data_IF_441169393958
#
_entry.id   IF_441169393958
#
_cell.length_a   1.000
_cell.length_b   1.000
_cell.length_c   1.000
_cell.angle_alpha   90.00
_cell.angle_beta   90.00
_cell.angle_gamma   90.00
#
_symmetry.space_group_name_H-M   'P 1'
#
loop_
_entity.id
_entity.type
_entity.pdbx_description
1 polymer ?
#
# COMPACT_ATOMS: atom_id res chain seq x y z
N UNK A 1 -4.42 9.86 41.92
CA UNK A 1 -4.07 9.32 40.40
C UNK A 1 -5.02 8.35 40.36
N UNK A 2 -5.16 7.39 40.96
CA UNK A 2 -6.43 6.61 41.24
C UNK A 2 -7.97 6.73 40.84
N UNK A 3 -8.09 7.78 42.36
CA UNK A 3 -9.62 8.09 42.23
C UNK A 3 -9.96 9.50 41.02
N UNK A 4 -8.58 9.91 40.06
CA UNK A 4 -8.91 10.85 39.19
C UNK A 4 -9.27 9.93 38.03
N UNK A 5 -8.25 8.84 37.57
CA UNK A 5 -8.28 7.72 36.14
C UNK A 5 -9.96 7.25 36.54
N UNK A 6 -10.46 6.57 37.66
CA UNK A 6 -11.80 6.21 37.75
C UNK A 6 -12.87 7.23 37.78
N UNK A 7 -12.87 8.56 38.12
CA UNK A 7 -14.12 10.10 37.60
C UNK A 7 -13.58 9.66 36.28
N UNK A 8 -12.54 10.09 35.45
CA UNK A 8 -12.44 10.05 33.69
C UNK A 8 -12.75 9.15 33.57
N UNK A 9 -12.55 7.46 33.47
CA UNK A 9 -13.55 6.78 32.74
C UNK A 9 -14.34 5.83 33.05
N UNK A 10 -15.53 6.63 34.20
CA UNK A 10 -16.66 6.40 34.39
C UNK A 10 -17.61 6.28 33.62
N UNK A 11 -18.48 5.27 33.67
CA UNK A 11 -19.64 4.79 32.51
C UNK A 11 -20.58 6.02 32.81
N UNK A 12 -20.88 6.51 31.39
CA UNK A 12 -21.77 7.94 31.73
C UNK A 12 -21.35 9.60 31.08
N UNK A 13 -20.05 9.60 31.25
CA UNK A 13 -18.92 10.64 30.39
C UNK A 13 -19.28 10.18 28.82
N UNK A 14 -19.98 10.01 28.25
CA UNK A 14 -20.45 9.89 26.68
C UNK A 14 -20.92 11.16 26.48
N UNK A 15 -19.76 11.47 25.19
CA UNK A 15 -19.94 12.87 24.54
C UNK A 15 -18.63 13.23 24.66
N UNK A 16 -17.27 12.48 24.70
CA UNK A 16 -16.01 13.42 24.69
C UNK A 16 -15.47 13.85 23.49
N UNK A 17 -15.01 14.74 22.81
CA UNK A 17 -14.45 15.21 22.05
C UNK A 17 -13.11 14.79 21.87
N UNK A 18 -12.40 14.94 20.56
CA UNK A 18 -11.10 14.55 20.17
C UNK A 18 -10.27 14.94 21.13
N UNK A 19 -9.98 16.77 21.59
CA UNK A 19 -9.33 16.97 21.80
C UNK A 19 -8.89 16.35 23.45
N UNK A 20 -10.24 15.99 23.90
CA UNK A 20 -10.49 15.43 25.59
C UNK A 20 -10.03 14.10 25.30
N UNK A 21 -10.00 13.06 24.27
CA UNK A 21 -9.40 11.97 24.12
C UNK A 21 -7.67 12.69 23.67
N UNK A 22 -7.13 13.07 23.14
CA UNK A 22 -5.47 13.76 23.22
C UNK A 22 -5.10 14.30 24.46
N UNK A 23 -6.05 14.69 25.07
CA UNK A 23 -5.48 14.99 26.79
C UNK A 23 -5.59 13.65 27.21
N UNK A 24 -6.24 12.64 27.69
CA UNK A 24 -6.43 11.71 28.21
C UNK A 24 -5.17 10.38 27.47
N UNK A 25 -4.68 10.70 26.25
CA UNK A 25 -3.78 10.05 25.78
C UNK A 25 -2.21 10.18 26.17
N UNK A 26 -2.08 11.63 26.49
CA UNK A 26 -0.74 12.36 27.02
C UNK A 26 -1.44 12.29 28.23
N UNK A 27 -2.18 12.33 29.66
CA UNK A 27 -2.00 11.72 30.96
C UNK A 27 -1.70 10.25 31.10
N UNK A 28 -2.21 9.84 30.09
CA UNK A 28 -1.93 7.86 29.97
C UNK A 28 -0.05 8.07 30.04
N UNK A 29 0.42 8.18 28.96
CA UNK A 29 1.95 8.63 28.62
C UNK A 29 2.52 8.75 29.82
N UNK A 30 2.02 10.50 30.12
CA UNK A 30 2.72 10.63 31.31
C UNK A 30 2.58 9.55 32.90
N UNK A 31 1.63 8.92 32.86
CA UNK A 31 1.49 8.03 33.92
C UNK A 31 2.26 6.51 33.58
N UNK A 32 2.25 6.24 32.44
CA UNK A 32 3.03 4.93 32.01
C UNK A 32 4.32 4.66 32.58
N UNK A 33 4.62 3.20 32.90
CA UNK A 33 5.71 3.29 33.73
C UNK A 33 5.75 3.83 35.25
N UNK A 34 5.32 4.99 35.84
CA UNK A 34 5.29 5.38 36.68
C UNK A 34 3.90 4.88 38.01
N UNK A 35 2.79 4.78 37.26
CA UNK A 35 1.87 3.62 37.86
C UNK A 35 1.82 2.56 38.02
N UNK A 36 1.24 2.44 38.64
CA UNK A 36 0.95 0.67 38.63
C UNK A 36 -0.42 0.52 37.17
N UNK A 37 -0.36 -0.57 36.83
CA UNK A 37 -1.18 -0.78 35.69
C UNK A 37 -2.24 -1.19 35.74
N UNK A 38 -2.78 -1.15 37.00
CA UNK A 38 -4.49 -1.49 37.07
C UNK A 38 -4.93 -0.23 37.29
N UNK A 39 -4.06 0.85 37.87
CA UNK A 39 -4.33 2.64 37.69
C UNK A 39 -4.21 3.25 36.75
N UNK A 40 -3.91 2.44 35.31
CA UNK A 40 -3.88 3.39 33.80
C UNK A 40 -4.70 2.52 33.11
N UNK A 41 -4.64 0.67 33.46
CA UNK A 41 -5.40 -0.01 32.26
C UNK A 41 -7.02 0.77 32.24
N UNK A 42 -8.00 1.49 32.88
CA UNK A 42 -8.91 1.99 32.39
C UNK A 42 -8.99 3.21 31.38
N UNK A 43 -7.92 4.08 31.72
CA UNK A 43 -7.19 4.46 30.73
C UNK A 43 -7.32 4.23 29.40
N UNK A 44 -6.01 3.29 29.70
CA UNK A 44 -5.45 2.46 28.40
C UNK A 44 -6.88 1.95 27.58
N UNK A 45 -8.16 1.30 28.52
CA UNK A 45 -9.32 0.36 27.69
C UNK A 45 -10.45 2.17 26.94
N UNK A 46 -10.16 2.87 27.41
CA UNK A 46 -10.75 4.48 27.15
C UNK A 46 -10.64 4.16 25.75
N UNK A 47 -9.29 4.71 25.82
CA UNK A 47 -8.47 5.26 24.29
C UNK A 47 -8.70 4.13 23.23
N UNK A 48 -8.17 3.19 23.76
CA UNK A 48 -8.55 1.72 22.55
C UNK A 48 -9.84 1.28 22.13
N UNK A 49 -10.73 1.52 22.78
CA UNK A 49 -12.63 1.72 22.34
C UNK A 49 -12.72 2.21 21.56
N UNK A 50 -12.04 3.79 21.86
CA UNK A 50 -12.21 4.74 20.83
C UNK A 50 -11.79 4.73 19.60
N UNK A 51 -10.54 4.32 19.84
CA UNK A 51 -9.92 3.95 18.17
C UNK A 51 -10.29 2.50 17.63
N UNK A 52 -11.30 1.53 18.32
CA UNK A 52 -12.15 0.88 18.01
C UNK A 52 -13.51 1.24 17.52
N UNK A 53 -14.09 2.34 18.27
CA UNK A 53 -15.24 2.97 17.46
C UNK A 53 -15.28 4.16 16.74
N UNK A 54 -14.02 4.73 16.00
CA UNK A 54 -14.45 5.22 14.71
C UNK A 54 -14.64 7.05 15.36
N UNK A 55 -14.15 7.30 16.33
CA UNK A 55 -14.09 8.74 16.70
C UNK A 55 -13.38 9.73 16.77
N UNK A 56 -11.95 9.28 17.03
CA UNK A 56 -10.65 9.85 16.54
C UNK A 56 -9.90 9.20 15.87
N UNK A 57 -9.42 9.30 14.72
CA UNK A 57 -8.16 8.49 13.94
C UNK A 57 -6.87 8.95 14.19
N UNK A 58 -6.68 10.08 14.89
CA UNK A 58 -5.40 10.79 15.22
C UNK A 58 -4.65 9.97 16.58
N UNK A 59 -5.79 9.00 17.04
CA UNK A 59 -5.16 8.76 18.82
C UNK A 59 -4.19 8.56 18.85
N UNK A 60 -2.70 8.88 19.42
CA UNK A 60 -1.99 7.91 20.05
C UNK A 60 -2.35 6.70 20.85
N UNK A 61 -2.41 5.39 20.75
CA UNK A 61 -2.39 4.04 20.80
C UNK A 61 -0.88 3.94 22.84
N UNK A 62 -2.09 3.67 23.18
CA UNK A 62 -1.10 3.26 24.59
C UNK A 62 -0.13 2.01 24.04
N UNK A 63 1.07 1.78 24.57
CA UNK A 63 1.90 0.98 24.70
C UNK A 63 1.23 -0.52 25.18
N UNK A 64 1.93 -1.13 24.04
CA UNK A 64 1.89 -2.79 24.40
C UNK A 64 1.74 -3.65 26.32
N UNK A 65 2.62 -2.71 26.93
CA UNK A 65 2.58 -3.39 28.03
C UNK A 65 1.35 -2.88 29.54
N UNK A 66 0.71 -1.83 28.49
CA UNK A 66 -0.71 -1.50 29.47
C UNK A 66 -1.68 -2.31 29.37
N UNK A 67 -1.95 -3.92 28.07
CA UNK A 67 -2.58 -4.58 27.73
C UNK A 67 -1.75 -6.36 28.76
N UNK A 68 -0.82 -5.95 29.34
CA UNK A 68 -0.40 -7.12 29.73
C UNK A 68 -0.81 -7.33 30.89
N UNK A 69 -1.88 -8.76 30.99
CA UNK A 69 -2.76 -8.98 32.49
C UNK A 69 -4.00 -9.36 32.08
N UNK A 70 -4.43 -9.65 32.97
CA UNK A 70 -6.13 -9.84 32.85
C UNK A 70 -6.84 -9.01 32.38
N UNK A 71 -6.70 -7.43 33.00
CA UNK A 71 -7.41 -6.40 32.37
C UNK A 71 -7.29 -5.80 30.81
N UNK A 72 -6.05 -6.40 30.08
CA UNK A 72 -5.79 -6.01 28.85
C UNK A 72 -6.83 -7.22 28.08
N UNK A 73 -6.76 -8.53 28.41
CA UNK A 73 -7.48 -9.72 27.90
C UNK A 73 -8.74 -9.65 28.06
N UNK A 74 -9.61 -8.80 29.14
CA UNK A 74 -11.11 -8.36 29.26
C UNK A 74 -11.10 -7.43 28.16
N UNK A 75 -10.43 -6.16 27.78
CA UNK A 75 -10.61 -5.60 26.90
C UNK A 75 -10.52 -6.06 25.32
N UNK A 76 -9.66 -7.13 25.33
CA UNK A 76 -9.52 -7.66 23.71
C UNK A 76 -10.38 -8.82 23.81
N UNK A 77 -10.89 -9.32 24.85
CA UNK A 77 -12.39 -10.09 24.85
C UNK A 77 -13.48 -9.20 24.42
N UNK A 78 -13.41 -8.27 24.31
CA UNK A 78 -14.98 -6.92 24.37
C UNK A 78 -14.49 -6.98 22.78
N UNK A 79 -13.58 -6.19 22.13
CA UNK A 79 -13.38 -5.54 21.27
C UNK A 79 -12.85 -5.97 20.30
N UNK A 80 -12.46 -7.59 20.27
CA UNK A 80 -11.59 -8.03 19.21
C UNK A 80 -13.12 -8.68 17.98
N UNK A 81 -14.04 -9.38 18.82
CA UNK A 81 -15.12 -9.26 17.86
C UNK A 81 -15.75 -8.38 16.96
N UNK A 82 -15.42 -6.86 17.49
CA UNK A 82 -15.92 -5.69 17.03
C UNK A 82 -14.56 -5.66 15.78
N UNK A 83 -13.46 -5.53 16.18
CA UNK A 83 -12.58 -5.53 14.88
C UNK A 83 -12.43 -6.58 13.70
N UNK A 84 -12.85 -7.23 14.34
CA UNK A 84 -12.56 -8.53 13.07
C UNK A 84 -14.07 -8.45 12.45
N UNK A 85 -15.30 -7.90 12.95
CA UNK A 85 -16.30 -8.29 12.24
C UNK A 85 -16.03 -6.39 11.29
N UNK A 86 -15.30 -5.76 11.76
CA UNK A 86 -15.23 -4.81 10.79
C UNK A 86 -14.17 -4.70 9.56
N UNK A 87 -12.98 -5.62 10.07
CA UNK A 87 -11.83 -5.82 8.93
C UNK A 87 -12.38 -6.65 8.13
N UNK A 88 -13.40 -7.57 8.37
CA UNK A 88 -14.15 -8.34 7.50
C UNK A 88 -15.27 -8.29 6.82
N UNK A 89 -15.45 -6.52 7.11
CA UNK A 89 -17.12 -6.38 6.43
C UNK A 89 -16.85 -6.24 4.98
N UNK A 90 -17.97 -6.58 3.99
CA UNK A 90 -17.66 -6.97 2.69
C UNK A 90 -18.45 -5.63 1.81
N UNK A 91 -18.95 -4.49 2.88
CA UNK A 91 -20.13 -3.11 2.09
C UNK A 91 -19.48 -2.03 1.67
N UNK A 92 -18.80 -1.64 2.47
CA UNK A 92 -18.06 -0.30 2.44
C UNK A 92 -16.76 -0.26 2.63
N UNK A 93 -15.64 0.09 1.46
CA UNK A 93 -14.31 -0.25 1.99
C UNK A 93 -14.15 0.85 3.36
N UNK A 94 -13.37 0.52 3.90
CA UNK A 94 -12.89 0.97 5.07
C UNK A 94 -11.52 1.93 4.02
N UNK A 95 -11.76 3.38 4.94
CA UNK A 95 -10.75 4.18 4.47
C UNK A 95 -9.13 3.54 5.01
N UNK A 96 -8.49 3.84 3.96
CA UNK A 96 -6.91 3.76 4.47
C UNK A 96 -6.54 4.09 6.19
N UNK A 97 -7.01 5.44 6.49
CA UNK A 97 -6.37 5.52 8.21
C UNK A 97 -7.41 4.39 9.42
N UNK A 98 -8.58 4.46 8.89
CA UNK A 98 -9.48 3.35 9.27
C UNK A 98 -8.52 1.75 9.42
N UNK A 99 -8.39 1.32 8.18
CA UNK A 99 -7.97 -0.23 8.11
C UNK A 99 -6.74 -0.19 9.10
N UNK A 100 -5.94 0.47 8.92
CA UNK A 100 -4.37 0.37 9.44
C UNK A 100 -4.72 0.96 11.12
N UNK A 101 -5.59 1.63 11.56
CA UNK A 101 -5.71 1.95 13.03
C UNK A 101 -6.51 0.48 13.92
N UNK A 102 -6.81 -0.29 12.46
CA UNK A 102 -8.13 -1.45 13.33
C UNK A 102 -6.98 -2.42 13.09
N UNK A 103 -5.50 -2.54 12.29
CA UNK A 103 -4.50 -3.48 12.10
C UNK A 103 -3.61 -3.54 13.60
N UNK A 104 -3.39 -1.92 13.84
CA UNK A 104 -2.81 -2.00 14.83
C UNK A 104 -2.93 -2.16 16.54
N UNK A 105 -4.57 -1.97 16.44
CA UNK A 105 -5.38 -2.34 17.73
C UNK A 105 -5.39 -3.64 17.66
N UNK A 106 -5.42 -4.18 16.92
CA UNK A 106 -6.02 -5.51 16.58
C UNK A 106 -4.96 -6.54 16.72
N UNK A 107 -3.27 -6.15 16.76
CA UNK A 107 -2.00 -6.69 17.75
C UNK A 107 -1.66 -5.93 18.93
N UNK A 108 -2.27 -4.87 19.22
CA UNK A 108 -2.18 -4.29 20.56
C UNK A 108 -2.98 -5.01 21.58
N UNK A 109 -3.64 -5.44 21.17
CA UNK A 109 -4.79 -6.05 22.09
C UNK A 109 -4.39 -7.88 21.77
N UNK A 110 -3.85 -8.40 20.95
CA UNK A 110 -3.57 -9.77 20.56
C UNK A 110 -4.60 -10.52 20.09
N UNK A 111 -5.31 -9.62 18.72
CA UNK A 111 -6.32 -10.42 18.19
C UNK A 111 -5.96 -11.01 17.24
N UNK A 112 -6.35 -11.98 16.75
CA UNK A 112 -5.44 -12.96 15.62
C UNK A 112 -6.88 -12.23 14.28
N UNK A 113 -5.99 -11.95 13.40
CA UNK A 113 -6.29 -11.85 12.35
C UNK A 113 -5.86 -12.37 10.90
N UNK A 114 -4.74 -13.14 11.19
CA UNK A 114 -4.10 -13.81 10.06
C UNK A 114 -5.04 -14.55 8.87
N UNK A 115 -6.86 -14.90 9.22
CA UNK A 115 -6.97 -15.67 8.34
C UNK A 115 -7.85 -14.48 7.48
N UNK A 116 -7.97 -13.14 7.96
CA UNK A 116 -8.75 -12.06 7.12
C UNK A 116 -7.55 -10.94 6.73
N UNK A 117 -6.08 -11.41 6.72
CA UNK A 117 -5.20 -10.54 6.42
C UNK A 117 -5.04 -10.64 4.74
N UNK A 118 -5.48 -11.66 4.07
CA UNK A 118 -5.64 -12.01 2.37
C UNK A 118 -6.67 -10.46 1.67
N UNK A 119 -7.95 -10.75 2.43
CA UNK A 119 -8.70 -10.05 2.02
C UNK A 119 -8.52 -8.53 2.14
N UNK A 120 -8.33 -7.95 3.40
CA UNK A 120 -7.72 -6.89 3.91
C UNK A 120 -7.14 -5.84 3.29
N UNK A 121 -5.88 -6.86 2.81
CA UNK A 121 -4.74 -6.20 1.49
C UNK A 121 -5.10 -6.14 0.60
N UNK A 122 -6.08 -7.50 -0.21
CA UNK A 122 -6.48 -6.67 -1.24
C UNK A 122 -7.38 -5.80 -1.55
N UNK A 123 -7.97 -5.07 0.06
CA UNK A 123 -9.00 -3.97 -0.55
C UNK A 123 -8.15 -2.49 -0.33
N UNK A 124 -6.93 -3.20 0.80
CA UNK A 124 -5.70 -1.80 0.91
C UNK A 124 -4.86 -1.39 -0.01
N UNK A 125 -4.44 -2.24 -0.95
CA UNK A 125 -3.34 -2.30 -1.75
C UNK A 125 -4.09 -1.36 -2.86
N UNK A 126 -5.26 -1.51 -3.38
CA UNK A 126 -5.83 -0.52 -4.40
C UNK A 126 -6.16 1.01 -3.41
N UNK A 127 -6.67 0.90 -2.36
CA UNK A 127 -7.04 2.33 -1.69
C UNK A 127 -5.92 3.30 -1.68
N UNK A 128 -4.65 2.90 -1.35
CA UNK A 128 -3.46 3.34 -1.15
C UNK A 128 -3.05 3.93 -2.34
N UNK A 129 -3.53 3.71 -3.71
CA UNK A 129 -3.28 4.28 -5.07
C UNK A 129 -4.21 5.42 -5.16
N UNK A 130 -5.51 5.56 -4.04
CA UNK A 130 -6.32 6.41 -4.50
C UNK A 130 -5.89 7.39 -3.41
N UNK A 131 -5.46 9.27 -3.87
CA UNK A 131 -4.67 9.97 -3.00
C UNK A 131 -3.86 10.84 -4.32
N UNK A 132 -5.18 11.79 -4.46
CA UNK A 132 -4.97 12.76 -5.55
C UNK A 132 -3.78 14.17 -5.04
N UNK A 133 -3.51 14.33 -3.45
CA UNK A 133 -2.90 15.41 -3.20
C UNK A 133 -1.68 15.20 -3.20
N UNK A 134 -0.66 16.84 -3.46
CA UNK A 134 0.44 17.01 -3.19
C UNK A 134 0.72 16.43 -1.79
N UNK A 135 2.35 15.53 -1.42
CA UNK A 135 2.70 15.42 -0.35
C UNK A 135 2.36 13.97 0.39
N UNK A 136 2.96 14.18 1.55
CA UNK A 136 2.72 12.85 2.38
C UNK A 136 1.40 12.57 2.76
N UNK A 137 0.61 11.27 2.53
CA UNK A 137 -0.99 10.91 3.03
C UNK A 137 -0.72 11.18 4.39
N UNK A 138 -1.51 12.03 5.05
CA UNK A 138 -1.65 11.73 6.78
C UNK A 138 -1.96 10.49 7.16
N UNK A 139 -2.15 9.19 7.12
CA UNK A 139 -2.25 7.63 7.34
C UNK A 139 -0.37 7.18 6.89
N UNK A 140 0.23 7.77 6.34
CA UNK A 140 1.58 7.10 5.87
C UNK A 140 2.24 7.13 7.12
N UNK A 141 2.23 8.01 8.19
CA UNK A 141 3.50 7.57 9.12
C UNK A 141 2.65 6.28 9.99
N UNK A 142 1.48 6.25 9.97
CA UNK A 142 0.93 5.12 10.98
C UNK A 142 1.12 3.59 9.94
N UNK A 143 0.84 4.05 8.61
CA UNK A 143 1.16 2.63 7.79
C UNK A 143 2.83 1.98 8.01
N UNK A 144 3.49 3.17 8.11
CA UNK A 144 5.16 2.97 8.14
C UNK A 144 5.22 2.17 9.19
N UNK A 145 4.87 2.34 10.64
CA UNK A 145 4.95 2.04 11.92
C UNK A 145 4.14 0.81 12.22
N UNK A 146 2.92 0.27 10.88
CA UNK A 146 2.34 -0.98 11.21
C UNK A 146 3.45 -2.09 10.61
N UNK A 147 3.86 -1.51 9.23
CA UNK A 147 4.94 -2.23 8.44
C UNK A 147 6.14 -2.53 8.96
N UNK A 148 6.71 -1.65 10.07
CA UNK A 148 7.54 -2.02 10.67
C UNK A 148 8.08 -3.25 12.05
N UNK A 149 6.48 -2.72 12.07
CA UNK A 149 5.90 -3.50 13.41
C UNK A 149 5.19 -5.26 13.36
N UNK A 150 4.77 -5.15 11.99
CA UNK A 150 4.25 -6.31 11.59
C UNK A 150 4.73 -6.67 10.36
N UNK A 151 5.63 -8.13 10.56
CA UNK A 151 6.54 -8.64 9.56
C UNK A 151 4.89 -9.09 8.50
N UNK A 152 3.92 -10.15 8.84
CA UNK A 152 2.75 -10.54 7.95
C UNK A 152 2.34 -9.29 7.47
N UNK A 153 2.16 -8.53 7.98
CA UNK A 153 0.92 -7.34 7.28
C UNK A 153 2.37 -6.76 6.00
N UNK A 154 3.34 -6.35 6.66
CA UNK A 154 4.65 -6.26 5.81
C UNK A 154 4.28 -7.00 4.08
N UNK A 155 4.52 -8.38 4.96
CA UNK A 155 4.70 -8.77 3.52
C UNK A 155 3.40 -8.94 2.37
N UNK A 156 2.44 -9.16 3.22
CA UNK A 156 0.94 -9.34 2.41
C UNK A 156 0.61 -8.25 1.79
N UNK A 157 0.92 -6.92 2.23
CA UNK A 157 0.93 -5.61 1.78
C UNK A 157 1.76 -5.42 0.68
N UNK A 158 2.84 -5.48 0.63
CA UNK A 158 3.99 -5.43 -0.38
C UNK A 158 3.86 -6.37 -1.52
N UNK A 159 3.48 -7.91 -1.14
CA UNK A 159 2.82 -8.92 -2.27
C UNK A 159 1.53 -8.13 -3.25
N UNK A 160 0.53 -7.86 -1.98
CA UNK A 160 -0.48 -7.29 -2.88
C UNK A 160 -0.32 -6.43 -3.61
N UNK A 161 0.60 -4.86 -3.27
CA UNK A 161 0.86 -3.96 -4.67
C UNK A 161 1.43 -4.33 -5.26
N UNK A 162 2.60 -5.61 -5.14
CA UNK A 162 3.39 -5.48 -6.54
C UNK A 162 2.49 -6.87 -7.33
N UNK A 163 1.21 -7.25 -6.82
CA UNK A 163 0.55 -8.46 -7.93
C UNK A 163 -0.13 -7.02 -8.57
N UNK A 164 -0.65 -5.94 -8.01
CA UNK A 164 -1.89 -4.64 -8.94
C UNK A 164 -0.73 -3.87 -9.72
N UNK A 165 0.65 -3.97 -9.39
CA UNK A 165 1.54 -2.69 -10.05
C UNK A 165 1.17 -3.00 -11.81
N UNK A 166 1.21 -4.21 -12.29
CA UNK A 166 1.29 -4.23 -13.84
C UNK A 166 -0.08 -3.61 -14.25
N UNK A 167 -1.68 -3.28 -13.35
CA UNK A 167 -2.40 -2.84 -13.93
C UNK A 167 -2.64 -1.41 -13.90
N UNK A 168 -1.60 -0.95 -12.59
CA UNK A 168 -1.59 0.53 -11.98
C UNK A 168 -0.53 1.38 -12.07
N UNK A 169 0.72 0.48 -12.74
CA UNK A 169 1.98 1.30 -13.26
C UNK A 169 2.38 2.75 -12.37
N UNK A 170 1.72 3.15 -12.64
CA UNK A 170 1.53 4.84 -12.41
C UNK A 170 1.29 5.15 -10.93
N UNK A 171 0.44 4.87 -10.65
CA UNK A 171 -0.20 4.98 -9.79
C UNK A 171 0.73 4.30 -8.35
N UNK A 172 1.07 2.89 -8.52
CA UNK A 172 2.12 2.46 -7.53
C UNK A 172 3.44 3.27 -7.68
N UNK A 173 3.99 3.70 -8.17
CA UNK A 173 5.09 4.66 -8.76
C UNK A 173 5.35 6.08 -7.96
N UNK A 174 3.61 6.46 -8.02
CA UNK A 174 3.39 7.91 -7.14
C UNK A 174 3.51 7.57 -6.12
N UNK A 175 2.71 6.15 -5.59
CA UNK A 175 2.35 6.02 -3.90
C UNK A 175 3.77 5.68 -3.64
N UNK A 176 4.60 5.00 -4.07
CA UNK A 176 6.34 4.97 -3.37
C UNK A 176 7.49 5.87 -3.91
N UNK A 177 7.11 7.41 -4.12
CA UNK A 177 7.77 8.62 -4.39
C UNK A 177 7.21 9.36 -3.16
N UNK A 178 6.07 9.28 -3.06
CA UNK A 178 5.53 10.04 -1.53
C UNK A 178 5.35 9.03 -0.37
N UNK A 179 5.79 7.70 -0.15
CA UNK A 179 5.49 7.10 0.82
C UNK A 179 6.79 6.00 0.89
N UNK A 180 7.58 6.28 1.50
CA UNK A 180 8.99 5.02 1.34
C UNK A 180 8.77 3.51 2.11
N UNK A 181 8.15 2.81 1.33
CA UNK A 181 7.55 1.48 1.60
C UNK A 181 8.91 0.26 1.93
N UNK A 182 9.01 -0.31 3.22
CA UNK A 182 10.45 -0.89 3.50
C UNK A 182 10.30 -2.00 2.21
N UNK A 183 10.53 -2.24 1.41
CA UNK A 183 10.85 -3.77 0.99
C UNK A 183 12.20 -3.65 0.68
N UNK A 184 12.89 -4.77 0.62
CA UNK A 184 14.30 -4.70 0.46
C UNK A 184 14.56 -5.76 -1.24
N UNK A 185 15.87 -5.64 -1.46
CA UNK A 185 16.59 -5.95 -2.63
C UNK A 185 16.10 -8.03 -2.44
N UNK A 186 15.71 -8.45 -1.25
CA UNK A 186 15.74 -9.92 -1.15
C UNK A 186 14.76 -10.35 -1.78
N UNK A 187 13.31 -9.59 -1.38
CA UNK A 187 11.93 -10.05 -1.43
C UNK A 187 11.55 -10.10 -3.11
N UNK A 188 11.16 -11.35 -3.77
CA UNK A 188 10.76 -11.47 -5.12
C UNK A 188 9.83 -10.14 -5.58
N UNK A 189 9.72 -8.92 -5.27
CA UNK A 189 8.91 -7.90 -5.72
C UNK A 189 9.60 -7.23 -7.04
N UNK A 190 9.29 -7.63 -8.05
CA UNK A 190 9.85 -7.29 -9.56
C UNK A 190 9.01 -6.03 -10.07
N UNK A 191 7.79 -6.18 -9.45
CA UNK A 191 6.79 -4.51 -10.24
C UNK A 191 7.17 -3.88 -9.35
N UNK A 192 7.52 -3.32 -8.11
CA UNK A 192 7.57 -2.56 -7.21
C UNK A 192 9.01 -2.29 -7.35
N UNK A 193 9.69 -2.80 -7.65
CA UNK A 193 11.30 -2.36 -8.06
C UNK A 193 11.32 -1.88 -8.98
N UNK A 194 10.71 -2.10 -10.03
CA UNK A 194 10.51 -1.17 -11.12
C UNK A 194 9.56 -0.03 -11.33
N UNK A 195 8.80 0.03 -10.53
CA UNK A 195 7.93 1.39 -9.94
C UNK A 195 9.04 2.63 -9.35
N UNK A 196 9.68 1.65 -8.02
CA UNK A 196 10.59 2.51 -7.26
C UNK A 196 11.51 2.95 -7.84
N UNK A 197 12.32 2.40 -9.50
CA UNK A 197 13.43 2.62 -10.27
C UNK A 197 13.10 3.49 -11.01
N UNK A 198 12.15 3.83 -11.41
CA UNK A 198 11.56 4.54 -13.17
C UNK A 198 11.83 5.90 -12.62
N UNK A 199 11.65 6.75 -11.59
CA UNK A 199 11.57 8.20 -11.89
C UNK A 199 13.36 7.97 -12.13
N UNK A 200 14.28 7.75 -11.28
CA UNK A 200 15.52 7.45 -11.41
C UNK A 200 16.02 6.97 -12.89
N UNK A 201 15.20 6.49 -13.14
CA UNK A 201 15.74 5.68 -14.69
C UNK A 201 15.33 7.10 -15.99
N UNK A 202 14.21 7.95 -15.34
CA UNK A 202 14.03 8.44 -16.06
C UNK A 202 15.08 9.81 -16.00
N UNK A 203 15.45 10.51 -15.25
CA UNK A 203 16.00 11.28 -14.66
C UNK A 203 17.81 10.86 -15.64
N UNK A 204 17.88 9.63 -15.36
CA UNK A 204 19.30 9.12 -16.18
C UNK A 204 19.35 9.44 -17.86
N UNK A 205 17.55 8.61 -18.75
CA UNK A 205 18.03 8.40 -19.71
C UNK A 205 17.21 9.93 -20.21
N UNK A 206 16.86 10.59 -19.69
CA UNK A 206 16.00 12.15 -20.71
C UNK A 206 15.01 11.90 -21.71
N UNK A 207 15.08 11.90 -22.78
CA UNK A 207 13.85 12.07 -23.77
C UNK A 207 14.06 10.56 -24.27
N UNK A 208 14.86 9.35 -23.78
CA UNK A 208 14.72 7.89 -24.72
C UNK A 208 14.10 7.38 -23.13
N UNK A 209 12.83 6.92 -24.13
CA UNK A 209 12.04 6.05 -23.72
C UNK A 209 12.21 4.34 -23.45
N UNK A 210 13.06 4.13 -24.47
CA UNK A 210 13.18 2.91 -24.70
C UNK A 210 14.61 2.38 -24.14
N UNK A 211 15.48 3.36 -24.19
CA UNK A 211 16.83 3.65 -22.99
C UNK A 211 15.98 3.35 -21.69
N UNK A 212 14.91 4.21 -21.24
CA UNK A 212 14.17 4.14 -19.93
C UNK A 212 13.73 3.17 -19.59
N UNK A 213 12.84 2.06 -20.65
CA UNK A 213 12.04 1.25 -20.35
C UNK A 213 13.13 0.01 -19.98
N UNK A 214 14.02 -0.24 -21.05
CA UNK A 214 15.26 -1.19 -20.50
C UNK A 214 15.61 -0.97 -18.74
N UNK A 215 15.93 -0.10 -18.55
CA UNK A 215 16.73 0.17 -16.96
C UNK A 215 15.74 -0.08 -15.97
N UNK A 216 14.46 0.43 -16.38
CA UNK A 216 13.26 -0.23 -15.30
C UNK A 216 13.11 -1.67 -15.53
N UNK A 217 12.97 -2.73 -16.51
CA UNK A 217 13.14 -3.41 -16.62
C UNK A 217 14.03 -4.63 -16.02
N UNK A 218 15.53 -3.71 -16.26
CA UNK A 218 16.78 -4.27 -15.17
C UNK A 218 16.42 -3.97 -13.72
N UNK A 219 16.10 -3.01 -13.36
CA UNK A 219 15.71 -2.95 -11.75
C UNK A 219 14.51 -4.41 -11.16
N UNK A 220 13.32 -4.60 -12.44
CA UNK A 220 12.57 -5.52 -11.76
C UNK A 220 13.62 -6.87 -11.61
N UNK A 221 14.87 -7.22 -12.06
CA UNK A 221 15.78 -8.30 -12.04
C UNK A 221 15.27 -9.26 -12.49
N UNK A 222 14.04 -9.77 -13.53
CA UNK A 222 13.64 -10.76 -14.14
C UNK A 222 13.35 -10.41 -15.45
N UNK A 223 13.46 -11.61 -16.59
CA UNK A 223 13.35 -11.23 -18.01
C UNK A 223 11.94 -11.64 -17.94
N UNK A 224 11.57 -10.50 -19.07
CA UNK A 224 10.35 -10.70 -19.72
C UNK A 224 10.11 -11.81 -20.41
N UNK A 225 10.60 -13.06 -20.44
CA UNK A 225 9.92 -14.34 -20.86
C UNK A 225 10.13 -14.88 -19.75
N UNK A 226 10.60 -14.75 -18.78
CA UNK A 226 10.39 -15.50 -16.96
C UNK A 226 8.87 -15.14 -16.68
N UNK A 227 8.80 -13.87 -16.56
CA UNK A 227 7.40 -13.07 -16.40
C UNK A 227 7.34 -11.96 -17.32
N UNK A 228 5.89 -12.73 -17.74
CA UNK A 228 5.54 -11.52 -18.91
C UNK A 228 5.06 -10.05 -18.14
N UNK A 229 4.74 -9.99 -17.30
CA UNK A 229 3.92 -9.18 -17.08
C UNK A 229 4.77 -7.82 -16.36
N UNK A 230 5.98 -8.15 -16.50
CA UNK A 230 6.87 -6.98 -16.64
C UNK A 230 7.09 -6.09 -17.33
N UNK A 231 6.70 -6.55 -18.64
CA UNK A 231 6.79 -5.83 -19.91
C UNK A 231 5.35 -4.68 -20.16
N UNK A 232 4.36 -5.38 -19.08
CA UNK A 232 3.08 -4.54 -19.21
C UNK A 232 3.25 -3.46 -17.53
N UNK A 233 3.96 -3.67 -16.67
CA UNK A 233 4.13 -2.54 -15.54
C UNK A 233 5.34 -1.36 -16.67
N UNK A 234 5.95 -1.99 -17.63
CA UNK A 234 7.68 -1.46 -18.13
C UNK A 234 6.75 -0.11 -18.86
N UNK A 235 5.85 -1.24 -19.73
CA UNK A 235 4.90 -0.06 -21.23
C UNK A 235 4.16 1.10 -20.09
N UNK A 236 3.59 0.68 -19.29
CA UNK A 236 2.79 1.56 -18.55
C UNK A 236 3.06 2.53 -17.43
N UNK A 237 5.03 2.57 -16.77
CA UNK A 237 5.65 3.13 -16.60
C UNK A 237 6.41 4.23 -17.48
N UNK A 238 6.92 3.64 -18.78
CA UNK A 238 7.30 4.97 -19.87
C UNK A 238 6.07 5.69 -20.74
N UNK A 239 5.31 4.85 -21.22
CA UNK A 239 4.19 5.49 -22.15
C UNK A 239 2.92 5.47 -21.70
N UNK A 240 2.62 5.26 -20.66
CA UNK A 240 1.23 5.86 -19.37
C UNK A 240 0.11 5.74 -20.42
N UNK A 241 -0.36 7.54 -21.20
CA UNK A 241 -0.96 7.56 -21.98
C UNK A 241 -0.85 8.27 -23.36
N UNK A 242 0.24 8.12 -23.55
CA UNK A 242 0.95 8.01 -24.83
C UNK A 242 1.05 6.80 -25.73
N UNK A 243 0.99 6.36 -26.54
CA UNK A 243 1.49 5.71 -27.42
C UNK A 243 2.94 5.73 -27.99
N UNK A 244 3.72 4.37 -28.21
CA UNK A 244 4.77 4.53 -28.77
C UNK A 244 4.80 4.71 -30.15
N UNK A 245 5.80 6.00 -30.37
CA UNK A 245 5.98 5.97 -32.33
C UNK A 245 6.19 4.45 -32.37
N UNK A 246 6.21 4.68 -34.19
CA UNK A 246 6.26 3.19 -35.01
C UNK A 246 7.92 2.60 -34.51
N UNK A 247 8.91 3.71 -34.47
CA UNK A 247 10.16 3.21 -34.43
C UNK A 247 10.37 2.89 -32.85
N UNK A 248 10.09 3.23 -31.83
CA UNK A 248 9.68 2.55 -30.33
C UNK A 248 9.40 1.35 -30.43
N UNK A 249 7.84 1.43 -30.85
CA UNK A 249 7.08 -0.11 -30.77
C UNK A 249 8.36 -1.12 -31.68
N UNK A 250 8.83 -1.02 -32.67
CA UNK A 250 9.97 -2.27 -33.49
C UNK A 250 10.76 -1.99 -32.12
N UNK A 251 11.10 -1.22 -31.57
CA UNK A 251 12.48 -1.67 -30.72
C UNK A 251 11.84 -2.67 -29.45
N UNK A 252 10.57 -2.29 -29.06
CA UNK A 252 10.22 -2.83 -27.91
C UNK A 252 9.87 -4.46 -28.15
N UNK A 253 9.19 -4.87 -29.54
CA UNK A 253 9.35 -6.01 -30.26
C UNK A 253 10.51 -6.88 -30.53
N UNK A 254 10.92 -5.97 -30.73
CA UNK A 254 13.01 -6.79 -30.58
C UNK A 254 12.71 -6.90 -29.41
N UNK A 255 12.96 -6.41 -28.17
CA UNK A 255 13.38 -6.94 -27.03
C UNK A 255 12.62 -7.91 -26.57
N UNK A 256 11.19 -8.37 -26.91
CA UNK A 256 10.70 -10.09 -26.40
C UNK A 256 9.91 -10.80 -27.48
N UNK A 257 10.08 -11.86 -26.84
CA UNK A 257 8.87 -12.59 -28.09
C UNK A 257 7.42 -12.03 -27.76
N UNK A 258 6.77 -12.81 -29.76
CA UNK A 258 5.50 -12.19 -29.35
C UNK A 258 4.31 -12.67 -28.55
N UNK A 259 4.59 -13.91 -27.73
CA UNK A 259 3.77 -14.45 -27.09
C UNK A 259 4.31 -13.78 -25.04
N UNK A 260 5.64 -13.32 -25.48
CA UNK A 260 5.46 -12.57 -24.13
C UNK A 260 4.51 -11.15 -23.99
N UNK A 261 4.86 -10.47 -25.14
CA UNK A 261 3.68 -9.61 -25.25
C UNK A 261 2.29 -9.99 -25.27
N UNK A 262 1.70 -11.31 -25.68
CA UNK A 262 0.48 -11.30 -25.83
C UNK A 262 0.14 -11.80 -24.48
N UNK A 263 1.19 -12.30 -23.27
CA UNK A 263 0.52 -12.56 -22.41
C UNK A 263 0.59 -11.43 -21.03
N UNK A 264 2.04 -10.49 -21.56
CA UNK A 264 1.71 -9.07 -20.97
C UNK A 264 0.44 -8.51 -21.31
N UNK A 265 -0.12 -8.67 -22.30
CA UNK A 265 -1.54 -7.53 -22.94
C UNK A 265 -1.20 -6.46 -23.92
N UNK A 266 0.54 -6.15 -23.86
CA UNK A 266 0.96 -4.92 -24.71
C UNK A 266 1.46 -5.10 -26.07
N UNK A 267 0.25 -6.28 -26.37
CA UNK A 267 0.32 -6.23 -28.23
C UNK A 267 -0.63 -4.86 -28.62
N UNK A 268 -1.69 -4.52 -27.76
CA UNK A 268 -2.85 -3.78 -28.63
C UNK A 268 -1.94 -2.13 -28.26
N UNK A 269 -0.70 -2.05 -27.91
CA UNK A 269 -0.18 -0.76 -27.30
C UNK A 269 0.83 -1.19 -28.83
N UNK A 270 1.89 -1.68 -29.53
CA UNK A 270 2.16 -2.04 -30.82
C UNK A 270 1.20 -1.86 -32.08
N UNK A 271 -0.11 -2.65 -31.77
CA UNK A 271 -0.83 -2.40 -32.79
C UNK A 271 -1.55 -0.58 -32.56
N UNK A 272 -1.84 -0.36 -31.96
CA UNK A 272 -1.98 1.27 -31.95
C UNK A 272 -1.23 1.97 -32.22
N UNK A 273 0.34 2.44 -31.81
CA UNK A 273 1.30 2.29 -32.74
C UNK A 273 1.35 2.53 -34.33
N UNK A 274 1.36 1.12 -34.79
CA UNK A 274 1.28 0.92 -36.25
C UNK A 274 0.29 1.55 -36.51
N UNK A 275 -0.91 1.65 -36.11
CA UNK A 275 -2.23 2.48 -36.87
C UNK A 275 -2.66 4.38 -36.56
N UNK A 276 -1.69 4.57 -35.33
CA UNK A 276 -1.16 6.02 -35.41
C UNK A 276 -0.11 7.15 -36.19
N UNK A 277 0.39 5.76 -36.75
CA UNK A 277 1.31 6.55 -37.43
C UNK A 277 1.47 7.40 -38.34
N UNK A 278 1.86 8.38 -38.92
CA UNK A 278 1.34 8.99 -39.84
C UNK A 278 2.42 8.57 -41.61
N UNK A 279 1.48 9.34 -42.46
CA UNK A 279 2.00 8.69 -43.49
C UNK A 279 3.34 9.09 -44.05
N UNK A 280 4.01 10.12 -43.79
CA UNK A 280 5.40 9.86 -43.72
C UNK A 280 6.19 9.29 -43.02
N UNK A 281 5.69 8.31 -41.98
CA UNK A 281 6.38 7.60 -40.88
C UNK A 281 7.41 6.70 -41.49
N UNK A 282 8.49 6.33 -41.64
CA UNK A 282 9.33 5.21 -42.53
C UNK A 282 9.17 3.77 -41.35
N UNK A 283 9.25 4.07 -40.49
CA UNK A 283 9.21 3.08 -39.68
C UNK A 283 7.87 2.15 -39.54
N UNK A 284 6.61 2.67 -39.83
CA UNK A 284 5.28 2.58 -39.94
C UNK A 284 4.71 0.42 -40.64
N UNK A 285 5.73 1.01 -42.63
CA UNK A 285 5.44 0.03 -42.83
C UNK A 285 6.07 -1.42 -42.36
N UNK A 286 7.67 -1.09 -41.83
CA UNK A 286 7.75 -1.87 -41.17
C UNK A 286 7.06 -2.91 -39.89
N UNK A 287 7.01 -2.01 -39.25
CA UNK A 287 6.28 -2.46 -37.97
C UNK A 287 4.96 -3.09 -38.59
N UNK A 288 3.95 -3.01 -39.07
CA UNK A 288 2.83 -3.81 -39.55
C UNK A 288 3.18 -5.15 -39.82
N UNK A 289 4.61 -5.05 -40.94
CA UNK A 289 5.06 -6.43 -41.37
C UNK A 289 5.62 -7.30 -40.57
N UNK A 290 6.06 -6.65 -39.09
CA UNK A 290 6.84 -7.60 -38.29
C UNK A 290 5.25 -7.88 -37.26
N UNK A 291 4.35 -6.85 -37.05
CA UNK A 291 3.15 -7.55 -36.74
C UNK A 291 2.26 -8.56 -37.16
N UNK A 292 2.31 -8.58 -38.48
CA UNK A 292 1.48 -9.50 -39.12
C UNK A 292 2.22 -11.23 -39.44
N UNK A 293 3.70 -10.88 -39.17
CA UNK A 293 4.76 -11.93 -38.82
C UNK A 293 4.64 -13.00 -37.65
N UNK A 294 4.30 -12.00 -36.37
CA UNK A 294 4.40 -12.10 -35.19
C UNK A 294 3.65 -12.66 -34.65
N UNK A 295 2.15 -12.43 -34.91
CA UNK A 295 0.93 -11.88 -34.46
C UNK A 295 -0.30 -12.50 -34.95
#
# INVERSE_FOLDING_TARGET
TRRLVEALTSPGADGRSGPEFDAAGRLFAALDGRSPTTTTAPLAAMLVTEAVRGGNGSLELPGRTAFSGPEGAAVAGVLGPEIVTELGGAGVGLDVARTVQLLRVARLLGVDCAGLLPSVVDRLAPALLTGGEEGAPGWAPALLELMDEQFDVRTALLGALDRIAPDHPAGVARLLSRVPLPFTGTQALPHLRMCAGAPEARADCGDDRVATLQRILRAGGVSPFAEPLVLRTGVGLVWNEEAPTAAEARQLLEAATSDAHRAAGTWSVLVAAALSAGADDGAAPELAHDLLRGF
#
